data_IF_199411965993
#
_entry.id   IF_199411965993
#
_cell.length_a   1.000
_cell.length_b   1.000
_cell.length_c   1.000
_cell.angle_alpha   90.00
_cell.angle_beta   90.00
_cell.angle_gamma   90.00
#
_symmetry.space_group_name_H-M   'P 1'
#
loop_
_entity.id
_entity.type
_entity.pdbx_description
1 polymer ?
#
# COMPACT_ATOMS: atom_id res chain seq x y z
N UNK A 1 -31.77 20.14 6.81
CA UNK A 1 -30.96 20.02 7.79
C UNK A 1 -29.85 21.35 7.79
N UNK A 2 -29.98 22.19 9.17
CA UNK A 2 -29.60 23.30 9.26
C UNK A 2 -28.18 23.17 9.53
N UNK A 3 -26.91 23.20 9.37
CA UNK A 3 -25.63 22.99 9.95
C UNK A 3 -25.76 24.13 11.06
N UNK A 4 -26.28 23.67 12.45
CA UNK A 4 -25.89 24.93 13.38
C UNK A 4 -24.40 25.45 13.63
N UNK A 5 -24.86 26.22 14.47
CA UNK A 5 -23.17 27.16 14.83
C UNK A 5 -22.04 26.32 15.39
N UNK A 6 -20.74 25.80 14.71
CA UNK A 6 -19.96 24.91 15.23
C UNK A 6 -19.91 24.45 16.47
N UNK A 7 -20.29 23.27 17.17
CA UNK A 7 -19.90 22.81 18.52
C UNK A 7 -18.76 23.17 18.85
N UNK A 8 -18.64 23.46 20.45
CA UNK A 8 -17.24 23.11 20.95
C UNK A 8 -16.35 21.90 20.23
N UNK A 9 -17.25 21.12 20.33
CA UNK A 9 -16.65 19.64 19.86
C UNK A 9 -16.26 19.16 19.26
N UNK A 10 -16.60 19.71 17.98
CA UNK A 10 -16.15 19.44 16.65
C UNK A 10 -14.72 20.34 17.09
N UNK A 11 -14.24 21.58 17.89
CA UNK A 11 -12.66 22.37 17.70
C UNK A 11 -12.47 21.30 18.41
N UNK A 12 -12.14 20.50 19.64
CA UNK A 12 -11.87 19.45 20.21
C UNK A 12 -11.34 18.23 19.67
N UNK A 13 -12.09 17.77 18.98
CA UNK A 13 -11.58 16.36 18.00
C UNK A 13 -11.22 16.87 16.74
N UNK A 14 -10.81 18.14 15.84
CA UNK A 14 -10.12 18.43 15.01
C UNK A 14 -8.55 17.90 15.60
N UNK A 15 -8.35 18.23 16.51
CA UNK A 15 -6.60 18.56 17.06
C UNK A 15 -6.30 16.73 17.29
N UNK A 16 -7.16 15.77 17.63
CA UNK A 16 -7.06 14.20 17.58
C UNK A 16 -7.06 13.80 16.65
N UNK A 17 -8.23 14.46 15.32
CA UNK A 17 -8.45 14.07 14.50
C UNK A 17 -6.84 14.26 13.23
N UNK A 18 -5.98 14.93 13.67
CA UNK A 18 -4.92 15.34 13.38
C UNK A 18 -3.79 14.18 13.40
N UNK A 19 -3.68 14.31 14.88
CA UNK A 19 -3.32 13.49 14.97
C UNK A 19 -3.14 11.98 14.56
N UNK A 20 -4.55 11.47 14.36
CA UNK A 20 -4.53 9.93 13.87
C UNK A 20 -4.42 10.48 12.26
N UNK A 21 -4.68 12.05 11.71
CA UNK A 21 -4.49 11.59 10.36
C UNK A 21 -2.82 11.24 9.82
N UNK A 22 -2.06 12.09 10.68
CA UNK A 22 -0.31 11.91 10.69
C UNK A 22 0.04 10.32 10.71
N UNK A 23 -0.37 9.88 11.72
CA UNK A 23 -0.64 8.37 12.29
C UNK A 23 -0.90 7.17 10.96
N UNK A 24 -2.02 7.79 10.05
CA UNK A 24 -2.42 7.05 9.46
C UNK A 24 -1.85 7.32 7.71
N UNK A 25 -1.30 8.76 7.58
CA UNK A 25 -0.30 9.06 6.33
C UNK A 25 1.11 8.61 6.93
N UNK A 26 1.51 8.18 7.84
CA UNK A 26 3.23 7.79 8.03
C UNK A 26 2.89 6.32 7.86
N UNK A 27 2.25 5.46 8.27
CA UNK A 27 1.53 4.05 8.52
C UNK A 27 1.84 3.45 6.96
N UNK A 28 0.78 4.34 5.92
CA UNK A 28 0.57 4.54 4.26
C UNK A 28 1.68 4.24 4.00
N UNK A 29 2.68 5.18 4.39
CA UNK A 29 3.68 5.80 3.80
C UNK A 29 5.14 4.75 3.91
N UNK A 30 4.74 4.01 5.17
CA UNK A 30 6.18 2.63 5.28
C UNK A 30 5.76 1.44 4.42
N UNK A 31 4.23 1.49 4.18
CA UNK A 31 3.60 -0.28 3.63
C UNK A 31 4.32 0.25 2.14
N UNK A 32 3.37 1.35 1.82
CA UNK A 32 3.50 1.92 0.50
C UNK A 32 5.28 2.08 -0.29
N UNK A 33 6.26 2.48 0.71
CA UNK A 33 7.73 2.65 0.58
C UNK A 33 8.33 1.20 0.16
N UNK A 34 7.46 0.41 1.21
CA UNK A 34 8.52 -1.15 0.86
C UNK A 34 7.75 -2.17 -0.33
N UNK A 35 6.31 -1.55 -0.77
CA UNK A 35 6.24 -2.31 -1.97
C UNK A 35 6.98 -1.56 -2.95
N UNK A 36 6.78 -0.37 -3.20
CA UNK A 36 7.74 -0.09 -4.30
C UNK A 36 9.12 -0.82 -3.85
N UNK A 37 9.76 -0.67 -2.93
CA UNK A 37 11.46 -1.23 -3.08
C UNK A 37 10.91 -2.89 -3.38
N UNK A 38 9.99 -3.35 -2.96
CA UNK A 38 9.88 -4.57 -3.32
C UNK A 38 9.64 -4.93 -5.03
N UNK A 39 8.82 -4.45 -5.17
CA UNK A 39 8.52 -4.55 -6.96
C UNK A 39 9.37 -4.04 -7.69
N UNK A 40 10.33 -3.07 -7.37
CA UNK A 40 11.59 -2.32 -8.22
C UNK A 40 12.33 -3.77 -8.09
N UNK A 41 12.93 -4.35 -6.81
CA UNK A 41 13.96 -5.56 -6.91
C UNK A 41 13.49 -6.96 -7.28
N UNK A 42 12.40 -7.11 -7.47
CA UNK A 42 11.55 -8.48 -7.23
C UNK A 42 11.28 -8.21 -9.15
N UNK A 43 11.59 -8.78 -10.20
CA UNK A 43 11.57 -8.85 -11.61
C UNK A 43 10.30 -9.68 -11.64
N UNK A 44 10.46 -9.94 -12.98
CA UNK A 44 8.66 -10.56 -13.60
C UNK A 44 8.38 -11.91 -13.29
N UNK A 45 7.53 -12.34 -11.80
CA UNK A 45 7.62 -13.56 -11.54
C UNK A 45 6.79 -14.78 -12.44
N UNK A 46 8.00 -15.70 -12.81
CA UNK A 46 7.41 -16.51 -14.25
C UNK A 46 6.30 -17.51 -12.94
N UNK A 47 4.80 -17.29 -13.81
CA UNK A 47 3.81 -18.06 -13.15
C UNK A 47 3.87 -19.51 -13.32
N UNK A 48 3.70 -20.44 -12.81
CA UNK A 48 3.30 -21.78 -13.14
C UNK A 48 1.95 -21.83 -13.71
N UNK A 49 1.52 -21.47 -14.94
CA UNK A 49 1.12 -21.99 -15.48
C UNK A 49 1.26 -22.64 -16.46
N UNK A 50 0.67 -23.94 -16.74
CA UNK A 50 1.39 -25.67 -16.73
C UNK A 50 1.96 -25.40 -18.46
N UNK A 51 2.71 -24.20 -19.10
CA UNK A 51 3.68 -24.30 -20.42
C UNK A 51 5.13 -24.64 -20.03
N UNK A 52 5.35 -25.07 -20.85
CA UNK A 52 6.86 -25.60 -21.00
C UNK A 52 7.80 -24.85 -21.08
N UNK A 53 8.58 -24.55 -20.14
CA UNK A 53 9.86 -23.60 -19.19
C UNK A 53 11.23 -24.09 -20.34
N UNK A 54 11.09 -22.94 -21.75
CA UNK A 54 11.75 -23.69 -22.61
C UNK A 54 13.69 -23.61 -21.98
N UNK A 55 13.64 -22.76 -20.26
CA UNK A 55 14.61 -22.36 -20.39
C UNK A 55 15.15 -23.63 -19.68
N UNK A 56 14.19 -24.44 -18.86
CA UNK A 56 14.62 -25.75 -17.94
C UNK A 56 13.85 -26.69 -18.59
N UNK A 57 14.05 -26.85 -20.08
CA UNK A 57 13.90 -28.16 -21.04
C UNK A 57 15.84 -28.31 -21.04
N UNK A 58 16.18 -29.51 -20.71
CA UNK A 58 17.26 -29.88 -21.32
C UNK A 58 16.99 -30.20 -22.46
N UNK A 59 18.35 -29.43 -22.99
CA UNK A 59 18.70 -29.62 -24.65
C UNK A 59 18.99 -30.83 -24.93
N UNK A 60 18.56 -31.99 -24.95
CA UNK A 60 18.77 -32.81 -25.48
C UNK A 60 20.09 -33.13 -26.83
N UNK A 61 20.70 -33.72 -26.42
CA UNK A 61 21.82 -33.96 -27.46
C UNK A 61 21.10 -34.56 -28.79
#
# INVERSE_FOLDING_TARGET
MAFGKDHELHTRRAGRNFGVAGLLVGFAAIVFGLTVAKVSEDGPIEGFDHVARPQLVERGE
#
